data_IF_930348161272
#
_entry.id   IF_930348161272
#
_cell.length_a   1.000
_cell.length_b   1.000
_cell.length_c   1.000
_cell.angle_alpha   90.00
_cell.angle_beta   90.00
_cell.angle_gamma   90.00
#
_symmetry.space_group_name_H-M   'P 1'
#
loop_
_entity.id
_entity.type
_entity.pdbx_description
1 polymer ?
#
# COMPACT_ATOMS: atom_id res chain seq x y z
N UNK A 1 -7.79 3.89 -21.38
CA UNK A 1 -8.42 4.70 -20.80
C UNK A 1 -8.82 5.60 -21.22
N UNK A 2 -8.76 6.20 -21.16
CA UNK A 2 -8.94 7.04 -21.52
C UNK A 2 -8.31 7.64 -20.84
N UNK A 3 -8.14 7.54 -20.91
CA UNK A 3 -7.89 7.99 -20.45
C UNK A 3 -7.60 8.71 -19.51
N UNK A 4 -7.58 9.34 -19.55
CA UNK A 4 -7.00 9.91 -19.32
C UNK A 4 -7.14 10.74 -18.45
N UNK A 5 -7.21 11.13 -18.20
CA UNK A 5 -7.49 11.02 -17.00
C UNK A 5 -7.60 10.50 -16.23
N UNK A 6 -7.47 10.39 -15.55
CA UNK A 6 -7.53 10.03 -14.88
C UNK A 6 -8.33 8.91 -13.82
N UNK A 7 -8.33 8.32 -15.29
CA UNK A 7 -8.19 7.32 -14.69
C UNK A 7 -10.12 6.46 -14.74
N UNK A 8 -10.70 7.77 -15.20
CA UNK A 8 -12.32 7.24 -15.09
C UNK A 8 -12.95 6.33 -16.74
N UNK A 9 -11.78 5.74 -17.19
CA UNK A 9 -12.20 5.12 -18.52
C UNK A 9 -12.99 3.93 -17.81
N UNK A 10 -13.86 3.54 -18.96
CA UNK A 10 -14.82 2.06 -19.07
C UNK A 10 -14.00 1.01 -18.52
N UNK A 11 -13.65 1.44 -17.37
CA UNK A 11 -13.18 -0.20 -16.11
C UNK A 11 -13.98 -1.54 -16.18
N UNK A 12 -13.63 -2.23 -16.17
CA UNK A 12 -15.11 -3.37 -15.66
C UNK A 12 -15.02 -3.51 -14.15
N UNK A 13 -16.41 -4.54 -13.91
CA UNK A 13 -15.98 -4.54 -12.33
C UNK A 13 -14.75 -5.32 -11.65
N UNK A 14 -14.51 -5.93 -12.83
CA UNK A 14 -13.32 -7.31 -12.15
C UNK A 14 -12.18 -6.58 -11.45
N UNK A 15 -11.58 -5.23 -13.17
CA UNK A 15 -10.36 -4.42 -12.51
C UNK A 15 -10.43 -3.93 -11.47
N UNK A 16 -11.74 -3.07 -10.89
CA UNK A 16 -12.25 -2.35 -9.74
C UNK A 16 -12.08 -3.25 -8.79
N UNK A 17 -12.33 -4.65 -8.79
CA UNK A 17 -12.56 -5.46 -7.59
C UNK A 17 -10.42 -5.71 -7.02
N UNK A 18 -10.03 -6.12 -8.43
CA UNK A 18 -8.72 -6.52 -7.97
C UNK A 18 -7.84 -5.07 -7.63
N UNK A 19 -8.27 -4.04 -8.14
CA UNK A 19 -7.01 -3.03 -7.53
C UNK A 19 -7.75 -2.71 -6.40
N UNK A 20 -8.98 -2.48 -5.83
CA UNK A 20 -9.39 -2.28 -4.97
C UNK A 20 -9.01 -3.69 -3.66
N UNK A 21 -8.66 -4.59 -3.91
CA UNK A 21 -8.49 -5.68 -3.21
C UNK A 21 -6.89 -5.78 -2.77
N UNK A 22 -6.07 -4.95 -3.85
CA UNK A 22 -4.51 -4.90 -3.33
C UNK A 22 -4.60 -3.91 -2.43
N UNK A 23 -5.28 -2.97 -1.90
CA UNK A 23 -4.79 -2.15 -0.67
C UNK A 23 -4.99 -2.70 0.98
N UNK A 24 -5.73 -3.64 0.96
CA UNK A 24 -6.24 -4.04 2.18
C UNK A 24 -5.70 -5.22 2.27
N UNK A 25 -5.11 -6.12 1.27
CA UNK A 25 -4.87 -7.39 1.38
C UNK A 25 -3.43 -7.32 2.46
N UNK A 26 -2.69 -6.45 2.09
CA UNK A 26 -1.81 -6.85 3.39
C UNK A 26 -2.12 -7.08 4.76
N UNK A 27 -3.44 -6.46 5.53
CA UNK A 27 -3.74 -6.94 6.17
C UNK A 27 -3.83 -8.34 7.09
N UNK A 28 -4.46 -9.00 5.96
CA UNK A 28 -4.36 -10.64 6.08
C UNK A 28 -2.80 -11.19 5.98
N UNK A 29 -2.19 -10.58 5.45
CA UNK A 29 -0.76 -11.07 5.99
C UNK A 29 0.40 -10.72 6.96
N UNK A 30 -0.37 -9.60 7.38
CA UNK A 30 0.39 -9.32 8.71
C UNK A 30 0.42 -10.74 9.61
N UNK A 31 -0.77 -10.96 9.46
CA UNK A 31 -1.13 -12.88 10.48
C UNK A 31 0.66 -13.63 10.02
N UNK A 32 0.76 -13.32 9.04
CA UNK A 32 1.97 -14.32 8.32
C UNK A 32 3.18 -13.64 8.62
N UNK A 33 2.91 -12.28 9.10
CA UNK A 33 4.17 -11.27 9.36
C UNK A 33 5.09 -11.17 8.14
N UNK A 34 4.78 -11.98 6.82
CA UNK A 34 5.54 -11.45 5.25
C UNK A 34 4.70 -11.57 4.40
N UNK A 35 3.45 -11.82 4.42
CA UNK A 35 2.24 -12.07 3.67
C UNK A 35 1.76 -10.36 3.01
N UNK A 36 2.22 -9.65 4.17
CA UNK A 36 2.19 -7.84 3.78
C UNK A 36 2.61 -7.51 2.82
N UNK A 37 4.00 -7.90 1.94
CA UNK A 37 4.58 -8.28 0.62
C UNK A 37 4.02 -9.04 -0.28
N UNK A 38 3.45 -10.64 0.35
CA UNK A 38 3.36 -11.23 -0.97
C UNK A 38 2.50 -10.61 -1.25
N UNK A 39 1.31 -10.44 -0.78
CA UNK A 39 -0.11 -10.56 -1.59
C UNK A 39 -0.39 -9.38 -2.50
N UNK A 40 0.24 -8.40 -2.23
CA UNK A 40 0.26 -7.14 -3.30
C UNK A 40 1.04 -7.69 -4.52
N UNK A 41 2.36 -8.19 -3.63
CA UNK A 41 3.09 -8.98 -5.14
C UNK A 41 2.39 -10.00 -5.71
N UNK A 42 1.26 -10.76 -5.03
CA UNK A 42 0.66 -12.20 -6.01
C UNK A 42 -0.21 -11.67 -7.01
N UNK A 43 -0.93 -9.73 -6.46
CA UNK A 43 -1.74 -9.83 -7.36
C UNK A 43 -0.93 -8.99 -8.42
N UNK A 44 0.09 -8.43 -8.46
CA UNK A 44 0.93 -7.87 -9.37
C UNK A 44 1.36 -8.93 -10.53
N UNK A 45 1.38 -10.34 -10.20
CA UNK A 45 1.66 -11.16 -10.99
C UNK A 45 1.05 -12.02 -11.81
N UNK A 46 -0.53 -12.65 -10.14
CA UNK A 46 -0.96 -13.18 -10.96
C UNK A 46 -2.85 -12.54 -11.21
N UNK A 47 -3.27 -11.54 -10.67
CA UNK A 47 -4.09 -10.66 -10.90
C UNK A 47 -4.38 -10.08 -12.57
N UNK A 48 -5.30 -9.30 -12.74
CA UNK A 48 -5.27 -8.57 -14.38
C UNK A 48 -4.22 -8.14 -14.53
N UNK A 49 -3.42 -8.54 -15.79
CA UNK A 49 -2.49 -7.66 -16.35
C UNK A 49 -2.62 -6.83 -17.08
N UNK A 50 -3.82 -5.61 -16.40
CA UNK A 50 -4.22 -4.51 -16.87
C UNK A 50 -3.43 -3.31 -16.39
N UNK A 51 -3.14 -1.77 -16.98
CA UNK A 51 -2.09 -0.90 -16.33
C UNK A 51 -2.97 -0.59 -14.74
N UNK A 52 -4.47 -0.58 -14.76
CA UNK A 52 -4.72 -0.10 -13.65
C UNK A 52 -5.21 -0.57 -12.36
N UNK A 53 -4.83 -2.06 -12.68
CA UNK A 53 -4.99 -3.06 -11.64
C UNK A 53 -3.13 -3.28 -11.12
N UNK A 54 -2.23 -3.25 -12.26
CA UNK A 54 -0.61 -3.26 -12.12
C UNK A 54 -0.35 -1.66 -11.20
N UNK A 55 -1.24 -0.80 -11.45
CA UNK A 55 -0.53 0.65 -10.50
C UNK A 55 -0.97 0.81 -9.20
N UNK A 56 -2.14 0.36 -9.14
CA UNK A 56 -2.86 -0.11 -7.92
C UNK A 56 -1.71 -1.14 -7.05
N UNK A 57 -1.36 -2.59 -7.81
CA UNK A 57 -0.89 -3.11 -6.98
C UNK A 57 0.55 -2.49 -6.74
N UNK A 58 1.36 -2.26 -7.95
CA UNK A 58 2.78 -1.51 -7.57
C UNK A 58 2.54 -0.53 -6.09
N UNK A 59 1.71 0.30 -6.12
CA UNK A 59 1.54 1.28 -5.04
C UNK A 59 1.68 0.35 -3.54
N UNK A 60 0.59 -0.36 -3.63
CA UNK A 60 0.77 -0.92 -2.12
C UNK A 60 1.66 -1.83 -2.07
N UNK A 61 2.18 -2.13 -2.83
CA UNK A 61 3.79 -3.04 -2.74
C UNK A 61 4.59 -2.02 -2.31
N UNK A 62 5.19 -0.83 -3.05
CA UNK A 62 5.66 0.07 -2.40
C UNK A 62 5.45 0.75 -1.28
N UNK A 63 4.09 1.00 -0.89
CA UNK A 63 3.55 0.79 0.24
C UNK A 63 4.15 0.42 1.69
N UNK A 64 4.09 -1.33 1.62
CA UNK A 64 4.53 -2.20 2.25
C UNK A 64 6.46 -2.14 2.38
N UNK A 65 6.54 -1.98 1.13
CA UNK A 65 7.95 -1.98 1.40
C UNK A 65 8.26 -0.72 2.40
N UNK A 66 8.00 0.27 2.01
CA UNK A 66 8.14 2.01 2.66
C UNK A 66 7.97 1.41 4.23
N UNK A 67 6.76 1.08 4.77
CA UNK A 67 6.34 0.64 6.20
C UNK A 67 7.61 -0.07 7.04
N UNK A 68 7.75 -1.03 6.02
CA UNK A 68 8.82 -2.06 6.41
C UNK A 68 10.27 -1.35 6.93
N UNK A 69 10.81 -0.44 6.16
CA UNK A 69 11.66 -0.15 6.51
C UNK A 69 11.44 1.07 7.21
N UNK A 70 10.44 1.75 7.37
CA UNK A 70 10.42 2.87 8.74
C UNK A 70 10.50 2.12 9.95
N UNK A 71 9.73 0.83 9.97
CA UNK A 71 9.64 0.36 10.83
C UNK A 71 10.62 -0.91 11.74
N UNK A 72 11.27 -0.74 10.50
CA UNK A 72 12.93 -0.92 11.38
C UNK A 72 14.06 0.08 11.51
N UNK A 73 13.66 1.21 10.72
CA UNK A 73 14.36 2.60 11.55
C UNK A 73 14.26 2.89 12.56
N UNK A 74 12.54 2.91 13.31
CA UNK A 74 12.17 3.14 14.50
C UNK A 74 12.44 1.73 15.76
N UNK A 75 12.51 0.43 14.93
CA UNK A 75 13.19 -0.65 15.75
C UNK A 75 14.68 -0.28 16.55
N UNK A 76 15.38 0.26 15.54
CA UNK A 76 17.17 0.61 15.47
C UNK A 76 16.91 1.84 16.30
N UNK A 77 16.27 2.77 16.46
CA UNK A 77 16.21 3.61 17.64
C UNK A 77 15.43 3.62 18.44
N UNK A 78 14.49 2.75 18.98
CA UNK A 78 14.43 2.09 20.12
C UNK A 78 15.19 1.62 20.76
N UNK A 79 16.58 0.75 20.68
CA UNK A 79 17.20 0.40 21.20
C UNK A 79 18.01 1.40 21.80
N UNK A 80 18.03 2.52 21.49
CA UNK A 80 18.58 3.63 22.64
C UNK A 80 17.81 4.28 23.84
N UNK A 81 18.21 4.64 24.63
CA UNK A 81 17.04 5.22 26.08
C UNK A 81 16.37 6.30 25.45
N UNK A 82 16.88 7.40 24.73
CA UNK A 82 16.37 8.20 24.05
C UNK A 82 15.42 8.50 22.99
N UNK A 83 15.53 7.00 22.34
CA UNK A 83 14.60 6.78 21.23
C UNK A 83 13.53 6.43 21.90
N UNK A 84 13.71 5.25 22.82
CA UNK A 84 12.54 4.65 23.44
C UNK A 84 11.37 5.52 23.71
N UNK A 85 11.53 7.14 24.32
CA UNK A 85 10.88 8.13 24.42
C UNK A 85 10.01 8.81 22.77
N UNK A 86 10.98 8.50 22.12
CA UNK A 86 10.75 9.35 20.49
C UNK A 86 9.83 8.17 19.80
N UNK A 87 9.71 6.91 19.84
CA UNK A 87 9.46 5.96 18.77
C UNK A 87 8.21 5.56 19.16
N UNK A 88 7.59 6.51 20.37
CA UNK A 88 6.15 5.65 20.78
C UNK A 88 5.46 6.51 19.89
N UNK A 89 5.66 7.91 20.06
CA UNK A 89 4.32 8.86 18.92
C UNK A 89 4.84 8.49 17.64
N UNK A 90 6.19 8.46 17.35
CA UNK A 90 6.36 8.22 15.92
C UNK A 90 5.57 6.62 14.96
N UNK A 91 5.99 5.91 16.22
CA UNK A 91 4.93 4.36 15.64
C UNK A 91 3.21 4.72 15.76
N UNK A 92 2.83 5.52 16.38
CA UNK A 92 1.25 5.85 16.10
C UNK A 92 1.10 6.82 15.01
N UNK A 93 1.75 7.23 14.85
CA UNK A 93 1.95 8.13 13.21
C UNK A 93 1.86 7.51 12.13
N UNK A 94 2.90 6.33 12.38
CA UNK A 94 3.24 5.52 11.27
C UNK A 94 1.63 4.83 11.27
N UNK A 95 1.85 3.83 11.71
CA UNK A 95 0.28 3.52 12.18
C UNK A 95 -0.88 3.92 11.45
N UNK A 96 -0.65 5.24 12.02
CA UNK A 96 -1.84 5.92 11.05
C UNK A 96 -1.70 6.43 9.41
N UNK A 97 -0.44 6.39 9.17
CA UNK A 97 -0.41 6.40 7.66
C UNK A 97 -0.80 5.32 7.11
N UNK A 98 -0.17 3.87 7.40
CA UNK A 98 -0.71 3.37 7.16
C UNK A 98 -2.19 2.85 6.64
N UNK A 99 -2.82 3.07 7.69
CA UNK A 99 -4.41 3.03 7.66
C UNK A 99 -4.82 4.05 6.43
N UNK A 100 -4.40 5.11 6.92
CA UNK A 100 -4.94 6.35 5.71
C UNK A 100 -4.61 6.05 4.69
N UNK A 101 -3.43 5.46 4.26
CA UNK A 101 -2.99 5.24 2.65
C UNK A 101 -4.07 4.09 2.37
N UNK A 102 -4.03 2.93 2.78
CA UNK A 102 -5.13 1.31 2.67
C UNK A 102 -6.36 1.73 2.52
N UNK A 103 -6.97 3.09 3.18
CA UNK A 103 -8.38 3.05 3.11
C UNK A 103 -8.57 4.38 2.05
N UNK A 104 -7.51 5.09 1.88
CA UNK A 104 -8.18 5.82 0.52
C UNK A 104 -7.50 4.98 -0.72
N UNK A 105 -6.68 4.36 -0.78
CA UNK A 105 -6.08 3.66 -2.00
C UNK A 105 -6.99 3.01 -2.45
N UNK A 106 -7.82 1.94 -1.25
CA UNK A 106 -9.42 0.95 -1.80
C UNK A 106 -10.17 1.49 -1.95
N UNK A 107 -10.64 2.97 -1.63
CA UNK A 107 -11.62 3.87 -2.14
C UNK A 107 -11.83 4.38 -3.02
N UNK A 108 -10.28 4.74 -3.20
CA UNK A 108 -10.15 5.24 -4.95
C UNK A 108 -10.07 4.20 -6.30
N UNK A 109 -9.62 2.92 -5.51
CA UNK A 109 -9.82 2.12 -6.58
C UNK A 109 -11.52 1.54 -6.82
N UNK A 110 -11.90 1.29 -6.19
CA UNK A 110 -13.59 1.24 -5.73
C UNK A 110 -14.02 2.96 -7.03
N UNK A 111 -13.96 3.11 -6.86
CA UNK A 111 -14.29 4.68 -7.81
C UNK A 111 -13.83 4.68 -9.33
N UNK A 112 -12.69 3.55 -9.64
CA UNK A 112 -11.79 3.65 -10.74
C UNK A 112 -11.01 4.25 -10.88
N UNK A 113 -10.47 5.17 -9.69
CA UNK A 113 -9.13 6.21 -9.33
C UNK A 113 -8.14 5.85 -9.16
N UNK A 114 -6.54 6.52 -9.18
CA UNK A 114 -5.29 5.79 -8.84
C UNK A 114 -4.99 6.72 -7.60
N UNK A 115 -4.99 6.12 -6.50
CA UNK A 115 -4.43 7.28 -5.50
C UNK A 115 -2.88 7.19 -4.87
N UNK A 116 -2.21 7.55 -5.15
CA UNK A 116 -1.35 7.62 -4.89
C UNK A 116 -0.67 7.80 -3.18
N UNK A 117 -0.15 6.83 -2.32
CA UNK A 117 0.34 6.75 -1.27
C UNK A 117 1.27 8.04 -0.85
N UNK A 118 1.27 8.58 0.61
CA UNK A 118 1.13 9.54 0.94
C UNK A 118 2.27 8.98 1.96
N UNK A 119 3.65 9.71 1.80
CA UNK A 119 4.77 9.47 2.56
C UNK A 119 5.80 8.38 2.64
N UNK A 120 5.95 7.69 1.36
CA UNK A 120 5.91 6.15 1.12
C UNK A 120 7.69 6.57 -0.13
N UNK A 121 8.23 5.61 0.14
CA UNK A 121 9.06 5.48 -0.77
C UNK A 121 8.58 4.21 -2.16
N UNK A 122 9.14 4.96 -3.81
CA UNK A 122 8.51 4.09 -4.92
C UNK A 122 9.70 3.69 -5.16
N UNK A 123 10.05 1.95 -4.60
CA UNK A 123 11.23 1.43 -5.12
C UNK A 123 11.07 0.46 -6.02
N UNK A 124 9.83 -0.01 -6.26
CA UNK A 124 8.69 -0.20 -7.28
C UNK A 124 8.56 0.48 -8.47
N UNK A 125 9.11 0.74 -9.60
CA UNK A 125 8.60 1.40 -10.69
C UNK A 125 7.44 1.26 -11.37
#
# INVERSE_FOLDING_TARGET
>A
GRGGGGGLVALSPEERTWAAVAHPAPLVGYFLLIGQVLLPLAILFLGPKTPFVQAHAKESLNGQISYTLYGLGLFLLALTVVGLVVVYPLALALLALVLWNMVRGALAAGRGEVYRYAFILRLVP
#
